data_IF_972600915538
#
_entry.id   IF_972600915538
#
_cell.length_a   1.000
_cell.length_b   1.000
_cell.length_c   1.000
_cell.angle_alpha   90.00
_cell.angle_beta   90.00
_cell.angle_gamma   90.00
#
_symmetry.space_group_name_H-M   'P 1'
#
loop_
_entity.id
_entity.type
_entity.pdbx_description
1 polymer ?
#
# COMPACT_ATOMS: atom_id res chain seq x y z
N UNK A 1 -2.11 1.94 8.30
CA UNK A 1 -3.66 1.53 8.25
C UNK A 1 -3.32 0.24 8.07
N UNK A 2 -4.74 -0.16 8.22
CA UNK A 2 -4.99 -1.65 8.16
C UNK A 2 -4.40 -2.42 6.72
N UNK A 3 -4.23 -3.81 6.70
CA UNK A 3 -4.19 -4.62 5.88
C UNK A 3 -3.07 -4.68 5.38
N UNK A 4 -2.70 -6.00 4.22
CA UNK A 4 -1.39 -5.86 3.83
C UNK A 4 -1.78 -5.52 1.97
N UNK A 5 -0.53 -5.49 1.41
CA UNK A 5 -0.55 -5.28 -0.10
C UNK A 5 0.47 -5.68 -0.65
N UNK A 6 1.13 -5.94 -1.65
CA UNK A 6 2.15 -5.77 -2.57
C UNK A 6 2.34 -4.72 -3.20
N UNK A 7 3.60 -3.70 -3.69
CA UNK A 7 3.59 -3.10 -4.77
C UNK A 7 2.68 -2.79 -5.50
N UNK A 8 2.63 -3.78 -6.30
CA UNK A 8 1.81 -4.01 -7.24
C UNK A 8 0.62 -3.75 -7.09
N UNK A 9 -0.33 -4.09 -6.19
CA UNK A 9 -1.51 -3.93 -5.39
C UNK A 9 -1.79 -2.64 -5.37
N UNK A 10 -0.72 -2.10 -5.05
CA UNK A 10 -0.91 -0.02 -4.30
C UNK A 10 -0.73 0.37 -5.37
N UNK A 11 -0.16 -0.11 -6.68
CA UNK A 11 0.22 0.61 -7.64
C UNK A 11 -1.23 0.86 -8.58
N UNK A 12 -1.99 -0.54 -8.65
CA UNK A 12 -2.99 -0.96 -9.01
C UNK A 12 -3.85 -0.33 -8.48
N UNK A 13 -4.62 -0.26 -7.52
CA UNK A 13 -5.23 0.59 -7.00
C UNK A 13 -5.30 2.08 -6.94
N UNK A 14 -3.76 2.73 -7.63
CA UNK A 14 -3.71 4.35 -7.54
C UNK A 14 -4.38 4.33 -8.83
N UNK A 15 -3.97 3.73 -9.98
CA UNK A 15 -4.09 3.59 -11.40
C UNK A 15 -5.89 4.01 -11.69
N UNK A 16 -6.34 2.81 -10.71
CA UNK A 16 -7.73 2.76 -10.85
C UNK A 16 -8.57 3.99 -10.18
N UNK A 17 -8.30 4.14 -8.69
CA UNK A 17 -8.54 5.47 -8.37
C UNK A 17 -8.06 6.97 -8.78
N UNK A 18 -7.68 7.08 -9.34
CA UNK A 18 -6.73 8.31 -10.40
C UNK A 18 -7.71 8.17 -11.55
N UNK A 19 -8.71 6.72 -11.96
CA UNK A 19 -9.76 7.13 -13.56
C UNK A 19 -8.44 6.78 -14.92
N UNK A 20 -7.45 6.03 -14.55
CA UNK A 20 -6.34 5.77 -15.68
C UNK A 20 -6.62 4.56 -15.80
N UNK A 21 -6.80 4.05 -16.74
CA UNK A 21 -7.94 2.90 -17.64
C UNK A 21 -6.94 2.45 -18.31
N UNK A 22 -5.51 2.96 -18.78
CA UNK A 22 -4.79 2.91 -19.91
C UNK A 22 -3.19 2.53 -19.30
N UNK A 23 -3.36 2.45 -17.65
CA UNK A 23 -1.88 2.61 -17.57
C UNK A 23 -1.66 0.85 -17.25
N UNK A 24 -0.76 0.15 -18.10
CA UNK A 24 -0.41 -1.38 -18.01
C UNK A 24 0.56 -1.38 -16.80
N UNK A 25 0.02 -2.04 -15.75
CA UNK A 25 0.70 -2.09 -14.35
C UNK A 25 1.20 -4.04 -14.31
N UNK A 26 1.97 -4.31 -14.47
CA UNK A 26 2.16 -5.46 -14.68
C UNK A 26 3.31 -6.33 -13.29
N UNK A 27 2.52 -7.27 -12.39
CA UNK A 27 3.35 -7.89 -11.39
C UNK A 27 5.13 -8.18 -11.92
N UNK A 28 6.05 -8.06 -10.74
CA UNK A 28 7.43 -8.45 -11.50
C UNK A 28 8.36 -8.85 -10.21
N UNK A 29 8.88 -9.38 -10.04
CA UNK A 29 9.67 -9.79 -9.02
C UNK A 29 11.03 -9.37 -8.67
N UNK A 30 11.08 -9.20 -7.30
CA UNK A 30 12.42 -8.01 -6.81
C UNK A 30 13.64 -7.92 -7.05
N UNK A 31 13.76 -9.34 -7.38
CA UNK A 31 15.49 -9.84 -8.68
C UNK A 31 15.71 -9.13 -9.83
N UNK A 32 14.21 -9.04 -10.56
CA UNK A 32 13.99 -7.82 -11.73
C UNK A 32 15.19 -6.87 -12.06
N UNK A 33 14.87 -6.09 -10.15
CA UNK A 33 15.46 -4.52 -10.13
C UNK A 33 16.03 -5.09 -9.18
N UNK A 34 17.36 -5.24 -9.11
CA UNK A 34 18.39 -5.56 -7.76
C UNK A 34 18.63 -4.08 -7.58
N UNK A 35 18.46 -3.84 -6.50
CA UNK A 35 18.64 -2.49 -5.68
C UNK A 35 20.48 -3.06 -4.75
N UNK A 36 20.90 -2.28 -4.55
CA UNK A 36 22.18 -1.92 -3.50
C UNK A 36 21.71 -2.42 -2.05
N UNK A 37 20.29 -2.02 -1.85
CA UNK A 37 19.78 -2.52 -0.51
C UNK A 37 18.45 -3.72 -0.36
N UNK A 38 18.58 -4.91 0.29
CA UNK A 38 18.18 -5.62 0.59
C UNK A 38 16.66 -5.26 1.52
N UNK A 39 15.54 -5.39 0.67
CA UNK A 39 14.20 -4.85 0.99
C UNK A 39 13.43 -5.97 1.52
N UNK A 40 12.86 -5.98 2.84
CA UNK A 40 12.72 -7.20 3.26
C UNK A 40 11.20 -8.03 2.67
N UNK A 41 11.00 -9.09 2.41
CA UNK A 41 9.45 -9.49 1.70
C UNK A 41 8.28 -9.33 2.13
N UNK A 42 8.37 -9.04 3.59
CA UNK A 42 7.33 -8.41 4.35
C UNK A 42 7.73 -7.64 5.59
N UNK A 43 7.01 -6.38 5.42
CA UNK A 43 7.07 -5.37 5.95
C UNK A 43 5.90 -4.85 6.64
N UNK A 44 5.20 -5.16 7.38
CA UNK A 44 3.66 -5.25 7.45
C UNK A 44 3.87 -5.21 9.28
N UNK A 45 3.50 -4.00 9.45
CA UNK A 45 3.59 -3.89 11.36
C UNK A 45 2.46 -4.15 11.94
N UNK A 46 2.79 -4.96 13.07
CA UNK A 46 1.81 -4.80 14.24
C UNK A 46 0.79 -3.31 14.76
N UNK A 47 -0.55 -2.89 15.17
CA UNK A 47 -0.89 -1.83 15.46
C UNK A 47 -1.70 -2.19 17.23
N UNK A 48 -1.80 -3.33 17.31
CA UNK A 48 -2.41 -3.47 19.04
C UNK A 48 -1.91 -2.73 20.34
N UNK A 49 -0.42 -2.22 19.85
CA UNK A 49 -0.15 -1.66 20.94
C UNK A 49 -0.68 0.21 20.64
N UNK A 50 -0.68 0.24 19.31
CA UNK A 50 -1.20 1.82 19.23
C UNK A 50 -3.20 1.51 19.47
N UNK A 51 -3.74 0.45 19.48
CA UNK A 51 -5.03 0.80 19.29
C UNK A 51 -5.63 0.48 20.53
N UNK A 52 -4.62 0.03 21.82
CA UNK A 52 -4.51 0.05 22.71
C UNK A 52 -4.65 0.81 23.78
N UNK A 53 -3.21 1.25 23.36
CA UNK A 53 -3.18 2.66 24.16
C UNK A 53 -3.75 4.23 23.77
N UNK A 54 -4.47 4.09 22.72
CA UNK A 54 -4.92 5.59 22.35
C UNK A 54 -6.37 5.07 21.80
N UNK A 55 -7.17 3.84 22.22
CA UNK A 55 -8.41 3.59 21.92
C UNK A 55 -9.25 4.21 20.56
N UNK A 56 -8.07 4.25 19.60
CA UNK A 56 -8.67 4.52 18.32
C UNK A 56 -8.10 3.44 17.17
N UNK A 57 -9.28 3.66 16.33
CA UNK A 57 -9.62 2.37 15.31
C UNK A 57 -8.29 2.99 14.33
N UNK A 58 -7.38 1.98 13.47
CA UNK A 58 -6.40 2.41 12.38
C UNK A 58 -7.39 2.30 10.97
N UNK A 59 -7.75 3.33 10.24
CA UNK A 59 -8.12 2.94 8.79
C UNK A 59 -7.48 1.83 7.86
N UNK A 60 -8.56 1.26 7.43
CA UNK A 60 -7.88 0.17 6.30
C UNK A 60 -7.32 1.17 4.49
N UNK A 61 -6.12 0.99 4.49
CA UNK A 61 -5.22 1.79 3.69
C UNK A 61 -6.14 1.63 2.79
N UNK A 62 -7.03 1.34 1.65
CA UNK A 62 -8.02 1.44 0.19
C UNK A 62 -8.34 2.95 0.40
N UNK A 63 -9.44 3.22 1.92
CA UNK A 63 -9.79 3.43 2.25
C UNK A 63 -8.86 5.37 2.37
N UNK A 64 -8.02 5.14 2.90
CA UNK A 64 -7.10 6.02 2.82
C UNK A 64 -6.18 6.87 1.97
N UNK A 65 -6.14 5.58 1.08
CA UNK A 65 -5.57 5.48 -0.26
C UNK A 65 -6.71 6.59 -1.07
N UNK A 66 -7.81 6.04 -1.12
CA UNK A 66 -9.05 7.35 -1.65
C UNK A 66 -9.01 8.70 -1.67
N UNK A 67 -9.34 8.98 -0.14
CA UNK A 67 -9.23 9.69 0.16
C UNK A 67 -7.63 10.72 -0.08
N UNK A 68 -6.40 10.14 0.05
CA UNK A 68 -5.25 10.97 -0.56
C UNK A 68 -5.69 10.98 -1.66
N UNK A 69 -5.86 10.77 -3.00
CA UNK A 69 -5.90 10.98 -4.54
C UNK A 69 -6.92 11.50 -4.71
N UNK A 70 -8.18 11.43 -3.80
CA UNK A 70 -8.93 12.48 -3.63
C UNK A 70 -9.13 14.49 -3.20
N UNK A 71 -7.84 14.13 -2.84
CA UNK A 71 -7.60 15.46 -2.34
C UNK A 71 -5.97 16.05 -3.36
N UNK A 72 -6.09 16.16 -4.13
CA UNK A 72 -4.51 15.55 -5.26
C UNK A 72 -5.41 16.75 -6.24
#
# INVERSE_FOLDING_TARGET
NEGVCSWFDFTKMIAEYAGNRGCDVQPCHSDEFPSKVVRPSYSVLDKTKFKETFGMGVPYWTDSLRRCIGNL
#
